data_IF_462993476868
#
_entry.id   IF_462993476868
#
_cell.length_a   1.000
_cell.length_b   1.000
_cell.length_c   1.000
_cell.angle_alpha   90.00
_cell.angle_beta   90.00
_cell.angle_gamma   90.00
#
_symmetry.space_group_name_H-M   'P 1'
#
loop_
_entity.id
_entity.type
_entity.pdbx_description
1 polymer ?
#
# COMPACT_ATOMS: atom_id res chain seq x y z
N UNK A 1 8.92 -24.61 -3.31
CA UNK A 1 9.32 -24.05 -2.68
C UNK A 1 9.70 -25.04 -1.88
N UNK A 2 9.73 -25.94 -1.13
CA UNK A 2 10.20 -26.62 -0.14
C UNK A 2 11.15 -27.55 0.25
N UNK A 3 11.07 -27.87 -0.99
CA UNK A 3 12.43 -28.79 -1.44
C UNK A 3 13.75 -27.61 -2.03
N UNK A 4 13.37 -26.34 -2.15
CA UNK A 4 14.81 -25.02 -2.35
C UNK A 4 14.96 -25.02 -0.93
N UNK A 5 13.95 -24.56 0.02
CA UNK A 5 14.34 -24.27 1.22
C UNK A 5 14.79 -25.66 2.02
N UNK A 6 14.24 -26.97 1.96
CA UNK A 6 15.32 -27.95 2.39
C UNK A 6 16.83 -28.16 2.02
N UNK A 7 17.03 -27.79 0.78
CA UNK A 7 18.45 -28.17 0.00
C UNK A 7 18.99 -26.80 0.51
N UNK A 8 18.59 -25.46 1.16
CA UNK A 8 19.39 -24.63 1.34
C UNK A 8 20.04 -24.51 2.93
N UNK A 9 18.47 -25.51 3.73
CA UNK A 9 19.07 -26.03 4.71
C UNK A 9 20.44 -26.91 5.17
N UNK A 10 20.49 -27.81 4.10
CA UNK A 10 21.71 -28.89 3.87
C UNK A 10 22.73 -27.92 3.84
N UNK A 11 22.96 -26.69 2.92
CA UNK A 11 24.10 -26.68 2.67
C UNK A 11 24.30 -24.92 2.97
N UNK A 12 23.49 -24.38 3.69
CA UNK A 12 24.12 -22.88 4.94
C UNK A 12 23.80 -23.34 6.07
N UNK A 13 24.75 -23.68 6.72
CA UNK A 13 24.38 -23.78 7.94
C UNK A 13 23.96 -23.05 9.02
N UNK A 14 24.28 -21.83 8.69
CA UNK A 14 24.31 -19.81 8.99
C UNK A 14 22.76 -20.20 8.98
N UNK A 15 22.09 -20.27 8.06
CA UNK A 15 20.47 -20.50 7.81
C UNK A 15 19.92 -20.92 8.08
N UNK A 16 20.16 -22.22 8.72
CA UNK A 16 19.23 -23.48 9.02
C UNK A 16 18.35 -23.66 9.94
N UNK A 17 18.34 -22.75 10.93
CA UNK A 17 17.45 -22.07 12.17
C UNK A 17 16.57 -20.99 11.02
N UNK A 18 16.75 -20.05 10.67
CA UNK A 18 15.85 -19.56 9.57
C UNK A 18 14.63 -20.33 8.67
N UNK A 19 15.81 -21.11 8.00
CA UNK A 19 14.82 -22.43 7.37
C UNK A 19 13.51 -23.34 7.86
N UNK A 20 14.22 -23.48 8.83
CA UNK A 20 13.36 -24.57 9.69
C UNK A 20 12.22 -23.55 10.14
N UNK A 21 12.45 -22.51 10.63
CA UNK A 21 10.86 -21.91 11.46
C UNK A 21 10.19 -21.46 10.12
N UNK A 22 10.81 -21.25 8.68
CA UNK A 22 9.67 -20.97 7.77
C UNK A 22 9.30 -21.96 7.15
N UNK A 23 9.73 -23.51 7.51
CA UNK A 23 9.08 -24.84 6.69
C UNK A 23 8.19 -25.41 7.56
N UNK A 24 8.52 -24.81 9.05
CA UNK A 24 7.13 -25.35 10.31
C UNK A 24 5.87 -24.65 10.20
N UNK A 25 5.92 -23.10 9.64
CA UNK A 25 4.99 -22.34 10.07
C UNK A 25 4.44 -22.77 8.45
N UNK A 26 4.88 -22.68 7.52
CA UNK A 26 4.33 -22.63 6.07
C UNK A 26 3.67 -23.72 5.09
N UNK A 27 4.09 -25.20 6.23
CA UNK A 27 3.56 -26.81 6.36
C UNK A 27 2.23 -26.46 6.94
N UNK A 28 1.95 -26.14 7.79
CA UNK A 28 0.53 -26.48 8.78
C UNK A 28 -0.23 -25.23 7.97
N UNK A 29 0.19 -24.22 7.15
CA UNK A 29 -0.61 -22.97 6.86
C UNK A 29 -1.13 -24.11 5.15
N UNK A 30 -0.14 -24.27 4.29
CA UNK A 30 -0.50 -24.48 3.64
C UNK A 30 -1.59 -25.86 4.11
N UNK A 31 -1.85 -26.90 4.76
CA UNK A 31 -2.30 -27.57 4.93
C UNK A 31 -3.79 -26.91 5.47
N UNK A 32 -3.90 -26.18 5.82
CA UNK A 32 -5.39 -25.06 6.62
C UNK A 32 -5.65 -24.52 5.70
N UNK A 33 -5.09 -23.50 4.81
CA UNK A 33 -5.80 -23.43 3.14
C UNK A 33 -6.77 -24.62 2.36
N UNK A 34 -5.75 -26.00 2.36
CA UNK A 34 -6.34 -27.28 1.55
C UNK A 34 -7.88 -27.54 2.19
N UNK A 35 -7.51 -27.70 4.01
CA UNK A 35 -8.46 -28.10 4.52
C UNK A 35 -9.58 -26.93 4.31
N UNK A 36 -9.62 -25.43 4.35
CA UNK A 36 -10.83 -24.71 4.19
C UNK A 36 -11.27 -24.97 3.10
N UNK A 37 -11.26 -25.11 2.16
CA UNK A 37 -11.85 -25.65 0.48
C UNK A 37 -12.84 -27.16 1.13
N UNK A 38 -12.30 -27.83 2.35
CA UNK A 38 -13.64 -28.93 2.57
C UNK A 38 -14.68 -28.92 3.23
N UNK A 39 -14.80 -27.17 3.64
CA UNK A 39 -15.57 -26.68 5.43
C UNK A 39 -16.52 -26.05 4.82
N UNK A 40 -18.17 -25.91 5.12
CA UNK A 40 -18.63 -25.11 4.48
C UNK A 40 -18.59 -23.80 5.53
N UNK A 41 -18.94 -22.25 4.98
CA UNK A 41 -19.06 -21.36 5.62
C UNK A 41 -19.81 -21.44 6.98
N UNK A 42 -19.46 -21.02 8.28
CA UNK A 42 -18.11 -19.68 8.56
C UNK A 42 -17.05 -20.02 8.39
N UNK A 43 -17.17 -21.19 8.73
CA UNK A 43 -15.37 -22.18 9.04
C UNK A 43 -14.81 -22.65 8.09
N UNK A 44 -14.98 -22.16 7.09
CA UNK A 44 -14.27 -21.83 5.63
C UNK A 44 -13.36 -20.73 5.92
N UNK A 45 -13.91 -19.60 6.51
CA UNK A 45 -13.33 -18.26 6.56
C UNK A 45 -12.05 -18.23 7.81
N UNK A 46 -13.03 -19.06 8.51
CA UNK A 46 -11.94 -18.82 9.64
C UNK A 46 -10.44 -20.02 9.32
N UNK A 47 -10.67 -20.81 8.63
CA UNK A 47 -9.68 -21.63 8.83
C UNK A 47 -8.90 -20.82 7.51
N UNK A 48 -8.83 -20.19 6.93
CA UNK A 48 -8.24 -19.05 6.12
C UNK A 48 -7.85 -18.16 6.71
N UNK A 49 -8.72 -17.52 7.30
CA UNK A 49 -8.12 -16.71 8.55
C UNK A 49 -6.74 -16.85 9.17
N UNK A 50 -7.04 -17.99 9.67
CA UNK A 50 -5.88 -18.89 10.71
C UNK A 50 -4.84 -18.89 9.76
N UNK A 51 -4.82 -19.71 8.84
CA UNK A 51 -3.36 -20.03 7.78
C UNK A 51 -3.12 -18.56 7.53
N UNK A 52 -3.73 -17.45 6.71
CA UNK A 52 -2.85 -16.27 6.27
C UNK A 52 -2.35 -15.56 7.82
N UNK A 53 -3.33 -15.70 9.53
CA UNK A 53 -2.26 -15.46 10.39
C UNK A 53 -0.72 -16.01 10.80
N UNK A 54 -0.94 -17.23 10.38
CA UNK A 54 0.33 -17.88 10.72
C UNK A 54 1.30 -17.33 9.30
N UNK A 55 1.12 -17.22 8.34
CA UNK A 55 2.34 -17.02 7.05
C UNK A 55 2.64 -15.73 7.28
N UNK A 56 1.95 -14.43 8.04
CA UNK A 56 1.72 -13.43 8.43
C UNK A 56 2.84 -13.54 9.54
N UNK A 57 2.48 -14.18 10.22
CA UNK A 57 3.28 -14.28 11.82
C UNK A 57 4.92 -14.97 12.01
N UNK A 58 5.02 -15.52 10.43
CA UNK A 58 6.32 -16.48 10.48
C UNK A 58 7.49 -15.54 10.32
N UNK A 59 7.47 -14.48 9.23
CA UNK A 59 8.19 -13.70 8.97
C UNK A 59 8.54 -12.43 10.11
N UNK A 60 7.55 -12.26 11.06
CA UNK A 60 7.94 -11.22 12.44
C UNK A 60 8.57 -11.97 13.38
N UNK A 61 7.90 -13.23 13.67
CA UNK A 61 8.70 -14.15 14.50
C UNK A 61 10.14 -14.62 13.81
N UNK A 62 10.47 -14.89 12.93
CA UNK A 62 11.56 -15.21 12.28
C UNK A 62 12.54 -14.08 12.95
N UNK A 63 12.35 -12.66 12.37
CA UNK A 63 13.23 -11.42 12.61
C UNK A 63 13.49 -10.73 13.88
N UNK A 64 12.32 -11.39 15.18
CA UNK A 64 12.59 -11.22 16.65
C UNK A 64 13.41 -12.31 16.72
N UNK A 65 13.39 -13.66 16.28
CA UNK A 65 14.65 -14.83 16.86
C UNK A 65 16.35 -14.41 16.10
N UNK A 66 15.58 -13.93 15.13
CA UNK A 66 17.02 -14.28 13.95
C UNK A 66 17.58 -12.76 13.89
N UNK A 67 17.60 -12.14 14.60
CA UNK A 67 18.55 -10.84 14.73
C UNK A 67 19.37 -10.51 13.57
N UNK A 68 20.18 -11.44 12.70
CA UNK A 68 21.16 -11.58 12.03
C UNK A 68 20.73 -12.32 10.62
N UNK A 69 20.33 -11.12 9.72
CA UNK A 69 19.64 -12.47 8.57
C UNK A 69 19.42 -11.39 7.59
N UNK A 70 21.24 -11.29 7.00
CA UNK A 70 21.17 -10.54 5.63
C UNK A 70 20.64 -9.01 5.21
N UNK A 71 21.65 -8.60 4.83
CA UNK A 71 21.67 -6.95 4.07
C UNK A 71 20.61 -7.18 2.80
N UNK A 72 19.32 -7.51 2.98
CA UNK A 72 18.90 -7.82 1.76
C UNK A 72 19.33 -6.23 0.92
N UNK A 73 19.76 -5.73 -0.01
CA UNK A 73 19.90 -4.60 -0.64
C UNK A 73 18.41 -3.94 -0.81
N UNK A 74 18.20 -3.10 0.41
CA UNK A 74 16.98 -2.11 0.21
C UNK A 74 16.90 -0.86 -0.42
N UNK A 75 17.54 -0.98 -1.87
CA UNK A 75 18.18 0.02 -2.50
C UNK A 75 16.72 -0.53 -4.14
N UNK A 76 16.78 -1.75 -3.75
CA UNK A 76 15.69 -2.13 -5.13
C UNK A 76 14.52 -2.75 -4.38
N UNK A 77 14.17 -2.97 -3.17
CA UNK A 77 12.73 -2.92 -2.21
C UNK A 77 11.46 -1.88 -2.81
N UNK A 78 11.92 -0.66 -3.09
CA UNK A 78 10.67 -0.02 -3.25
C UNK A 78 10.35 -0.21 -5.04
N UNK A 79 11.34 -0.36 -5.55
CA UNK A 79 11.18 -0.66 -6.86
C UNK A 79 10.37 -1.96 -7.36
N UNK A 80 10.58 -3.49 -6.59
CA UNK A 80 10.34 -4.59 -6.88
C UNK A 80 8.67 -4.57 -6.27
N UNK A 81 8.66 -3.65 -5.10
CA UNK A 81 6.98 -3.43 -4.20
C UNK A 81 5.83 -2.53 -5.57
N UNK A 82 6.79 -1.18 -6.16
CA UNK A 82 6.29 -0.89 -7.24
C UNK A 82 5.36 -1.86 -8.21
N UNK A 83 6.64 -2.43 -8.77
CA UNK A 83 6.02 -3.44 -10.04
C UNK A 83 5.12 -4.56 -9.06
N UNK A 84 5.47 -4.97 -8.13
CA UNK A 84 4.15 -5.47 -7.84
C UNK A 84 2.57 -5.03 -7.36
N UNK A 85 2.60 -3.66 -7.17
CA UNK A 85 1.50 -3.08 -6.64
C UNK A 85 0.73 -2.81 -8.22
N UNK A 86 1.69 -2.33 -8.98
CA UNK A 86 1.01 -2.22 -10.82
C UNK A 86 0.47 -3.30 -11.22
N UNK A 87 1.05 -4.79 -10.56
CA UNK A 87 0.36 -6.02 -11.50
C UNK A 87 -0.67 -6.34 -10.58
N UNK A 88 -0.95 -5.91 -9.54
CA UNK A 88 -2.47 -6.53 -8.64
C UNK A 88 -2.86 -5.11 -8.67
N UNK A 89 -2.99 -3.93 -8.96
CA UNK A 89 -3.91 -2.88 -9.56
C UNK A 89 -4.35 -3.21 -10.85
N UNK A 90 -3.18 -3.51 -11.85
CA UNK A 90 -3.93 -4.13 -12.88
C UNK A 90 -4.68 -5.39 -12.70
N UNK A 91 -5.01 -6.50 -12.30
CA UNK A 91 -5.34 -7.65 -12.13
C UNK A 91 -6.80 -6.82 -11.14
N UNK A 92 -6.93 -6.16 -10.70
CA UNK A 92 -8.01 -5.60 -9.77
C UNK A 92 -8.81 -5.23 -11.00
N UNK A 93 -8.37 -4.58 -11.74
CA UNK A 93 -8.99 -3.36 -13.36
C UNK A 93 -9.67 -4.79 -14.06
N UNK A 94 -8.73 -5.85 -14.43
CA UNK A 94 -9.26 -7.08 -15.50
C UNK A 94 -10.25 -7.77 -14.46
N UNK A 95 -10.46 -7.92 -13.03
CA UNK A 95 -10.88 -8.65 -12.27
C UNK A 95 -12.37 -7.85 -12.72
N UNK A 96 -12.61 -6.78 -12.41
CA UNK A 96 -13.75 -5.33 -12.22
C UNK A 96 -14.35 -5.80 -13.63
N UNK A 97 -13.58 -5.48 -14.68
CA UNK A 97 -14.10 -5.72 -16.30
C UNK A 97 -14.63 -7.01 -16.43
N UNK A 98 -14.04 -8.06 -16.01
CA UNK A 98 -14.72 -9.54 -16.25
C UNK A 98 -15.75 -9.78 -15.43
N UNK A 99 -15.39 -9.35 -14.18
CA UNK A 99 -16.63 -9.54 -13.37
C UNK A 99 -18.27 -8.76 -13.83
N UNK A 100 -18.20 -7.68 -14.81
CA UNK A 100 -18.78 -7.17 -15.03
C UNK A 100 -19.47 -6.97 -16.51
N UNK A 101 -18.35 -8.01 -17.09
CA UNK A 101 -18.83 -8.44 -18.32
C UNK A 101 -20.65 -8.80 -18.82
N UNK A 102 -21.23 -9.46 -17.51
CA UNK A 102 -22.46 -10.19 -17.63
C UNK A 102 -23.42 -8.64 -17.23
N UNK A 103 -23.20 -7.45 -17.39
CA UNK A 103 -23.91 -6.93 -16.71
C UNK A 103 -24.85 -6.05 -17.75
N UNK A 104 -26.00 -5.81 -17.36
CA UNK A 104 -26.41 -4.92 -18.63
C UNK A 104 -26.18 -3.19 -18.65
N UNK A 105 -25.21 -3.39 -19.41
CA UNK A 105 -24.41 -2.02 -19.74
C UNK A 105 -25.53 -0.09 -20.07
N UNK A 106 -26.13 0.39 -18.88
CA UNK A 106 -26.68 1.29 -19.09
C UNK A 106 -25.58 2.93 -18.72
N UNK A 107 -26.69 3.63 -19.23
CA UNK A 107 -25.31 5.13 -19.07
C UNK A 107 -25.12 4.92 -17.90
N UNK A 108 -25.74 4.78 -16.31
CA UNK A 108 -25.23 4.13 -15.01
C UNK A 108 -23.86 3.57 -14.79
N UNK A 109 -24.05 2.32 -15.70
CA UNK A 109 -23.21 1.38 -15.67
C UNK A 109 -21.99 1.96 -16.03
N UNK A 110 -21.91 2.60 -17.40
CA UNK A 110 -20.78 3.63 -17.77
C UNK A 110 -20.39 4.24 -16.92
N UNK A 111 -21.20 5.23 -16.07
CA UNK A 111 -20.74 6.22 -15.40
C UNK A 111 -20.58 5.71 -14.26
N UNK A 112 -20.53 4.44 -13.35
CA UNK A 112 -20.21 3.89 -12.57
C UNK A 112 -18.42 3.24 -12.91
N UNK A 113 -18.29 2.86 -14.03
CA UNK A 113 -17.16 2.11 -14.38
C UNK A 113 -15.86 3.44 -14.49
N UNK A 114 -16.78 4.39 -15.22
CA UNK A 114 -15.24 5.76 -15.44
C UNK A 114 -15.07 5.97 -14.00
N UNK A 115 -15.89 6.22 -13.18
CA UNK A 115 -15.47 6.73 -11.57
C UNK A 115 -14.92 5.72 -11.18
N UNK A 116 -15.00 4.56 -11.38
CA UNK A 116 -14.02 3.19 -10.80
C UNK A 116 -12.57 3.14 -11.22
N UNK A 117 -12.72 3.85 -12.47
CA UNK A 117 -11.25 3.56 -13.03
C UNK A 117 -10.61 5.20 -12.59
N UNK A 118 -11.75 6.15 -12.71
CA UNK A 118 -10.55 7.37 -11.98
C UNK A 118 -10.30 7.21 -10.11
N UNK A 119 -10.89 6.26 -9.41
CA UNK A 119 -10.70 5.90 -8.34
C UNK A 119 -9.24 4.87 -8.39
N UNK A 120 -9.66 4.45 -9.03
CA UNK A 120 -8.21 3.15 -9.36
C UNK A 120 -7.24 4.18 -9.79
N UNK A 121 -6.89 5.63 -10.63
CA UNK A 121 -6.03 6.33 -11.17
C UNK A 121 -5.50 7.20 -10.05
N UNK A 122 -6.96 7.72 -9.29
CA UNK A 122 -6.14 8.13 -7.89
C UNK A 122 -5.23 7.68 -7.10
N UNK A 123 -5.58 6.16 -6.87
CA UNK A 123 -4.91 5.64 -5.66
C UNK A 123 -3.42 5.23 -6.34
N UNK A 124 -3.71 4.62 -7.78
CA UNK A 124 -2.30 4.82 -8.53
C UNK A 124 -1.50 5.82 -8.33
N UNK A 125 -1.94 7.25 -8.40
CA UNK A 125 -1.26 8.36 -8.49
C UNK A 125 -0.73 8.62 -6.65
N UNK A 126 -1.70 8.30 -5.78
CA UNK A 126 -1.47 8.47 -4.66
C UNK A 126 -0.30 7.69 -3.98
N UNK A 127 -0.10 6.42 -5.16
CA UNK A 127 1.30 5.64 -4.45
C UNK A 127 2.38 5.61 -5.18
N UNK A 128 2.15 6.05 -6.39
CA UNK A 128 3.79 6.53 -7.41
C UNK A 128 4.63 7.60 -7.07
N UNK A 129 3.34 8.46 -7.47
CA UNK A 129 3.80 9.75 -6.93
C UNK A 129 4.12 10.43 -5.44
N UNK A 130 3.70 9.34 -4.60
CA UNK A 130 3.89 10.47 -3.18
C UNK A 130 4.35 9.71 -2.11
N UNK A 131 4.19 8.11 -2.27
CA UNK A 131 4.71 6.93 -1.40
C UNK A 131 6.09 6.54 -1.97
N UNK A 132 6.05 6.12 -2.97
CA UNK A 132 7.07 5.35 -3.74
C UNK A 132 8.69 6.39 -3.69
N UNK A 133 8.37 7.89 -4.12
CA UNK A 133 8.98 8.33 -4.01
C UNK A 133 9.63 9.61 -2.71
N UNK A 134 8.89 9.12 -1.94
CA UNK A 134 8.96 9.50 -0.48
C UNK A 134 9.83 9.00 0.52
N UNK A 135 9.83 7.59 0.26
CA UNK A 135 10.49 6.69 0.90
C UNK A 135 11.77 6.23 0.90
N UNK A 136 12.59 7.00 2.18
CA UNK A 136 13.96 6.20 2.19
C UNK A 136 13.55 5.50 2.79
N UNK A 137 14.46 3.99 2.93
CA UNK A 137 14.48 2.83 3.85
C UNK A 137 15.44 2.92 4.37
N UNK A 138 15.87 3.45 5.88
CA UNK A 138 16.85 3.45 6.63
C UNK A 138 16.44 2.68 8.05
N UNK A 139 17.34 1.11 7.62
CA UNK A 139 17.43 -0.10 9.04
C UNK A 139 16.69 -0.70 8.68
N UNK A 140 16.74 -1.61 9.64
CA UNK A 140 15.67 -3.16 9.55
C UNK A 140 13.98 -2.80 10.08
N UNK A 141 14.26 -1.89 10.83
CA UNK A 141 12.40 -1.80 10.98
C UNK A 141 11.68 -0.82 9.92
N UNK A 142 12.24 -0.10 8.83
CA UNK A 142 11.74 0.79 8.23
C UNK A 142 11.79 -0.76 6.46
N UNK A 143 12.29 -2.07 6.19
CA UNK A 143 12.58 -2.11 5.52
C UNK A 143 11.12 -3.32 6.23
N UNK A 144 11.05 -3.61 7.57
CA UNK A 144 9.67 -4.74 7.37
C UNK A 144 8.23 -3.92 7.53
N UNK A 145 8.90 -2.88 8.13
CA UNK A 145 7.39 -2.14 7.90
C UNK A 145 7.09 -1.46 6.31
N UNK A 146 8.01 -1.56 5.77
CA UNK A 146 7.69 -1.41 4.18
C UNK A 146 6.96 -2.93 3.35
N UNK A 147 7.72 -3.99 3.90
CA UNK A 147 7.17 -5.39 3.74
C UNK A 147 5.84 -5.68 3.83
N UNK A 148 5.61 -5.11 5.23
CA UNK A 148 4.34 -5.77 5.98
C UNK A 148 3.72 -4.69 5.42
N UNK A 149 3.88 -3.28 5.67
CA UNK A 149 2.82 -2.40 5.06
C UNK A 149 1.86 -2.19 3.71
N UNK A 150 3.09 -3.18 2.75
CA UNK A 150 2.77 -3.17 1.44
C UNK A 150 1.50 -4.02 1.43
N UNK A 151 1.20 -4.94 2.28
CA UNK A 151 0.34 -6.19 2.06
C UNK A 151 -1.59 -5.46 3.13
N UNK A 152 -1.54 -4.69 3.65
CA UNK A 152 -3.07 -4.27 3.57
C UNK A 152 -3.28 -3.46 2.33
N UNK A 153 -1.94 -2.67 1.49
CA UNK A 153 -2.45 -1.94 0.09
C UNK A 153 -2.88 -2.76 -0.64
N UNK A 154 -2.53 -4.53 -0.91
CA UNK A 154 -2.99 -5.22 -2.01
C UNK A 154 -4.41 -5.27 -1.58
N UNK A 155 -4.39 -5.65 -0.42
CA UNK A 155 -5.79 -5.82 -0.01
C UNK A 155 -6.75 -4.88 -0.16
N UNK A 156 -6.57 -3.62 0.29
CA UNK A 156 -7.51 -2.81 0.15
C UNK A 156 -7.27 -2.50 -1.48
N UNK A 157 -6.73 -2.29 -2.23
CA UNK A 157 -6.69 -2.33 -3.71
C UNK A 157 -7.85 -3.53 -4.22
N UNK A 158 -7.97 -4.60 -4.13
CA UNK A 158 -8.85 -5.85 -4.53
C UNK A 158 -10.30 -5.34 -3.54
N UNK A 159 -10.20 -4.93 -2.12
CA UNK A 159 -11.82 -4.48 -1.83
C UNK A 159 -12.02 -3.56 -2.47
N UNK A 160 -11.34 -2.28 -3.00
CA UNK A 160 -11.92 -1.44 -4.07
C UNK A 160 -12.29 -1.71 -4.71
N UNK A 161 -11.28 -3.23 -5.75
CA UNK A 161 -11.66 -3.32 -7.08
C UNK A 161 -13.15 -4.25 -7.33
N UNK A 162 -13.60 -5.01 -5.52
CA UNK A 162 -14.59 -5.53 -5.59
C UNK A 162 -15.90 -4.45 -5.49
N UNK A 163 -15.63 -3.49 -4.63
CA UNK A 163 -16.69 -2.75 -4.51
C UNK A 163 -17.01 -2.04 -5.07
N UNK A 164 -16.05 -1.92 -6.80
CA UNK A 164 -16.71 -0.80 -7.75
C UNK A 164 -17.35 -2.02 -8.38
N UNK A 165 -16.85 -3.18 -8.61
CA UNK A 165 -17.84 -4.35 -9.32
C UNK A 165 -19.52 -4.09 -9.25
N UNK A 166 -19.25 -4.72 -7.56
CA UNK A 166 -20.44 -4.29 -7.40
C UNK A 166 -21.40 -3.14 -7.40
N UNK A 167 -20.66 -2.10 -7.64
CA UNK A 167 -21.16 -1.16 -7.57
C UNK A 167 -21.43 -0.31 -9.26
N UNK A 168 -20.87 -0.88 -10.11
CA UNK A 168 -21.18 -1.03 -11.76
C UNK A 168 -22.13 -2.29 -11.99
N UNK A 169 -22.39 -3.28 -11.10
CA UNK A 169 -23.26 -4.00 -11.57
C UNK A 169 -24.90 -3.72 -10.86
N UNK A 170 -24.95 -3.11 -10.10
CA UNK A 170 -25.97 -2.73 -9.36
C UNK A 170 -26.22 -0.88 -9.76
N UNK A 171 -25.58 -0.41 -10.93
CA UNK A 171 -25.30 1.14 -10.78
C UNK A 171 -26.70 2.22 -11.17
N UNK A 172 -27.19 2.65 -10.21
CA UNK A 172 -28.59 3.34 -10.45
C UNK A 172 -28.90 4.10 -9.50
N UNK A 173 -30.13 4.24 -9.21
CA UNK A 173 -30.69 5.05 -8.07
C UNK A 173 -30.32 4.00 -6.73
N UNK A 174 -29.90 2.48 -6.47
CA UNK A 174 -30.23 1.77 -5.64
C UNK A 174 -28.85 2.13 -4.82
N UNK A 175 -29.29 1.74 -3.61
CA UNK A 175 -27.72 1.82 -2.64
C UNK A 175 -27.15 0.38 -2.74
N UNK A 176 -26.14 0.42 -2.60
CA UNK A 176 -25.09 -0.42 -2.28
C UNK A 176 -25.17 -1.53 -1.09
N UNK A 177 -25.54 -2.73 -1.53
CA UNK A 177 -25.35 -3.71 -0.18
C UNK A 177 -24.04 -3.38 0.72
N UNK A 178 -24.32 -3.70 1.86
CA UNK A 178 -23.31 -3.46 3.16
C UNK A 178 -21.76 -3.69 2.65
N UNK A 179 -21.95 -5.35 2.63
CA UNK A 179 -20.66 -5.93 2.10
C UNK A 179 -20.20 -5.15 0.95
N UNK A 180 -20.29 -4.98 -0.55
CA UNK A 180 -19.89 -4.23 -1.36
C UNK A 180 -19.34 -2.76 -0.90
N UNK A 181 -20.43 -1.97 0.21
CA UNK A 181 -19.80 -0.75 0.15
C UNK A 181 -18.78 -0.29 1.61
N UNK A 182 -19.06 -1.86 1.96
CA UNK A 182 -17.70 -1.77 3.07
C UNK A 182 -16.02 -1.92 2.31
N UNK A 183 -16.33 -3.10 1.30
CA UNK A 183 -15.40 -3.09 0.24
C UNK A 183 -14.83 -1.99 -0.59
N UNK A 184 -15.61 -1.32 -0.87
CA UNK A 184 -15.25 0.23 -1.02
C UNK A 184 -15.20 1.23 -0.34
N UNK A 185 -15.67 1.15 0.71
CA UNK A 185 -14.94 2.33 1.77
C UNK A 185 -14.34 2.22 2.39
N UNK A 186 -14.21 0.74 3.32
CA UNK A 186 -13.30 0.72 4.22
C UNK A 186 -11.87 0.17 3.16
N UNK A 187 -12.24 -0.39 1.92
CA UNK A 187 -10.42 -0.31 1.19
C UNK A 187 -10.13 0.80 1.04
N UNK A 188 -10.63 1.96 0.16
CA UNK A 188 -10.19 3.58 0.01
C UNK A 188 -10.04 3.87 1.50
N UNK A 189 -10.46 3.56 2.83
CA UNK A 189 -10.13 4.23 4.19
C UNK A 189 -8.69 3.33 4.41
N UNK A 190 -8.43 1.82 4.14
CA UNK A 190 -7.64 1.52 4.67
C UNK A 190 -6.57 1.90 3.45
N UNK A 191 -6.29 1.61 2.73
CA UNK A 191 -5.43 2.37 1.63
C UNK A 191 -4.51 3.55 1.79
N UNK A 192 -5.36 4.57 2.20
CA UNK A 192 -4.77 5.90 2.76
C UNK A 192 -4.60 5.59 4.04
N UNK A 193 -4.85 5.15 5.42
CA UNK A 193 -4.36 4.82 6.79
C UNK A 193 -3.07 4.00 6.82
N UNK A 194 -3.22 3.15 5.59
CA UNK A 194 -2.13 2.41 5.45
C UNK A 194 -0.54 3.37 5.18
N UNK A 195 -0.78 4.11 3.84
CA UNK A 195 -0.27 4.90 3.05
C UNK A 195 0.50 6.10 3.85
N UNK A 196 -0.60 6.46 4.81
CA UNK A 196 -0.17 7.58 6.18
C UNK A 196 0.84 7.02 7.06
N UNK A 197 0.67 5.53 7.43
CA UNK A 197 1.31 5.08 8.39
C UNK A 197 2.83 5.26 8.07
N UNK A 198 2.97 4.10 6.77
CA UNK A 198 4.02 4.73 6.06
C UNK A 198 4.96 5.65 5.63
N UNK A 199 4.31 6.54 5.58
CA UNK A 199 4.47 8.25 5.42
C UNK A 199 5.43 8.69 6.59
N UNK A 200 4.59 8.53 7.77
CA UNK A 200 4.62 8.91 9.00
C UNK A 200 6.09 8.16 9.01
N UNK A 201 6.50 6.94 9.61
CA UNK A 201 7.10 5.94 10.00
C UNK A 201 8.50 6.39 9.54
N UNK A 202 8.48 6.80 7.87
CA UNK A 202 9.51 6.89 7.53
C UNK A 202 10.36 7.93 7.34
N UNK A 203 9.33 8.87 7.12
CA UNK A 203 9.39 10.58 6.89
C UNK A 203 9.82 11.15 8.40
N UNK A 204 9.62 10.89 9.44
CA UNK A 204 8.75 11.28 10.72
C UNK A 204 8.48 12.71 10.77
N UNK A 205 7.73 13.13 9.46
CA UNK A 205 7.02 13.99 9.69
C UNK A 205 5.58 14.00 9.98
N UNK A 206 5.48 14.38 11.18
CA UNK A 206 3.84 14.47 11.80
C UNK A 206 2.93 15.48 11.49
N UNK A 207 3.69 16.71 11.00
CA UNK A 207 3.13 17.63 10.63
C UNK A 207 2.83 18.48 9.56
N UNK A 208 2.41 17.76 8.86
CA UNK A 208 2.42 17.76 7.10
C UNK A 208 0.57 18.02 6.98
N UNK A 209 0.00 18.91 6.41
CA UNK A 209 -1.29 19.24 5.99
C UNK A 209 -1.79 18.29 4.96
N UNK A 210 -1.00 17.78 4.32
CA UNK A 210 -1.17 16.42 3.05
C UNK A 210 -1.53 14.77 3.73
N UNK A 211 -1.19 14.87 5.16
CA UNK A 211 -1.19 13.55 6.24
C UNK A 211 -2.54 14.16 6.79
N UNK A 212 -2.77 15.41 7.34
CA UNK A 212 -4.09 15.79 7.78
C UNK A 212 -5.18 15.50 6.89
N UNK A 213 -4.81 15.85 5.66
CA UNK A 213 -5.93 15.90 4.57
C UNK A 213 -6.19 14.40 3.96
N UNK A 214 -5.57 13.18 4.08
CA UNK A 214 -5.50 12.33 3.60
C UNK A 214 -6.10 11.13 4.50
N UNK A 215 -5.81 11.46 6.35
CA UNK A 215 -6.43 11.13 7.37
C UNK A 215 -8.16 11.49 7.48
N UNK A 216 -8.06 13.03 7.03
CA UNK A 216 -9.69 13.40 7.11
C UNK A 216 -10.41 12.44 5.73
N UNK A 217 -9.88 11.97 4.62
CA UNK A 217 -10.34 11.30 3.52
C UNK A 217 -10.51 9.79 4.29
N UNK A 218 -9.50 9.69 4.57
CA UNK A 218 -9.68 8.05 5.18
C UNK A 218 -11.17 8.32 6.05
N UNK A 219 -11.27 8.93 7.04
CA UNK A 219 -12.41 8.97 8.05
C UNK A 219 -13.60 9.42 7.31
N UNK A 220 -13.65 10.24 6.60
CA UNK A 220 -15.21 10.60 5.52
C UNK A 220 -15.54 9.00 4.80
N UNK A 221 -14.59 8.50 4.26
CA UNK A 221 -14.59 7.18 3.46
C UNK A 221 -15.45 6.22 5.10
N UNK A 222 -14.62 5.77 5.86
CA UNK A 222 -15.25 5.43 7.27
C UNK A 222 -16.91 5.72 7.32
N UNK A 223 -16.76 6.68 7.74
CA UNK A 223 -18.05 7.39 7.97
C UNK A 223 -19.51 7.22 6.88
N UNK A 224 -18.72 6.75 5.25
CA UNK A 224 -19.95 6.02 4.48
C UNK A 224 -20.10 5.01 4.20
N UNK A 225 -18.68 4.16 5.19
CA UNK A 225 -19.03 2.95 4.99
C UNK A 225 -20.14 2.54 5.80
N UNK A 226 -19.83 2.95 7.61
CA UNK A 226 -21.24 3.03 8.19
C UNK A 226 -22.62 3.35 7.90
N UNK A 227 -22.27 5.19 7.46
CA UNK A 227 -23.63 5.70 7.33
C UNK A 227 -24.08 5.34 5.88
N UNK A 228 -23.49 5.04 4.94
CA UNK A 228 -23.39 5.61 3.66
C UNK A 228 -24.90 4.33 3.38
N UNK A 229 -25.70 3.87 3.82
CA UNK A 229 -26.67 2.63 3.66
C UNK A 229 -27.54 3.28 2.97
N UNK A 230 -28.40 4.67 2.61
CA UNK A 230 -29.31 5.22 1.89
C UNK A 230 -28.85 6.00 0.29
N UNK A 231 -27.35 6.28 -0.04
CA UNK A 231 -26.60 6.68 -0.81
C UNK A 231 -26.75 5.51 -1.96
N UNK A 232 -27.44 6.15 -2.98
CA UNK A 232 -26.92 5.96 -4.34
C UNK A 232 -25.62 4.83 -4.60
N UNK A 233 -26.05 4.05 -5.37
CA UNK A 233 -24.31 3.41 -5.58
C UNK A 233 -23.55 4.90 -6.34
N UNK A 234 -23.77 5.10 -7.64
CA UNK A 234 -23.35 6.27 -8.74
C UNK A 234 -23.09 7.37 -7.38
N UNK A 235 -23.74 7.87 -6.83
CA UNK A 235 -23.45 9.09 -5.75
C UNK A 235 -22.52 9.12 -4.63
N UNK A 236 -22.52 7.63 -4.03
CA UNK A 236 -20.97 7.08 -3.59
C UNK A 236 -19.99 7.88 -4.15
N UNK A 237 -20.01 6.41 -5.30
CA UNK A 237 -18.47 6.63 -6.25
C UNK A 237 -18.22 8.00 -6.47
N UNK A 238 -19.44 8.59 -6.99
CA UNK A 238 -19.14 10.14 -7.32
C UNK A 238 -18.17 11.31 -6.02
N UNK A 239 -18.40 10.92 -4.49
CA UNK A 239 -18.49 11.67 -3.39
C UNK A 239 -16.70 10.69 -3.52
N UNK A 240 -16.36 9.59 -3.57
CA UNK A 240 -15.07 9.13 -3.64
C UNK A 240 -14.61 9.51 -4.90
N UNK A 241 -14.62 9.52 -5.74
CA UNK A 241 -14.02 10.25 -6.56
C UNK A 241 -13.56 11.98 -6.18
N UNK A 242 -14.66 12.96 -6.02
CA UNK A 242 -14.23 14.01 -5.89
C UNK A 242 -13.19 14.19 -4.72
N UNK A 243 -13.63 13.28 -3.57
CA UNK A 243 -12.44 13.37 -2.28
C UNK A 243 -10.83 12.90 -2.96
N UNK A 244 -11.35 11.70 -3.70
CA UNK A 244 -9.55 11.27 -3.91
C UNK A 244 -9.39 12.17 -5.04
N UNK A 245 -9.48 12.82 -5.99
CA UNK A 245 -9.31 13.80 -7.36
C UNK A 245 -8.85 15.10 -6.37
N UNK A 246 -9.44 15.32 -5.12
CA UNK A 246 -9.26 16.45 -4.26
C UNK A 246 -7.99 16.43 -3.96
N UNK A 247 -7.82 15.53 -3.08
CA UNK A 247 -6.64 14.71 -2.27
C UNK A 247 -5.63 14.61 -3.13
N UNK A 248 -5.49 13.92 -4.65
CA UNK A 248 -4.44 13.90 -5.29
C UNK A 248 -3.86 15.60 -5.76
N UNK A 249 -5.03 15.97 -6.07
CA UNK A 249 -4.42 17.42 -6.78
C UNK A 249 -4.22 18.72 -5.47
N UNK A 250 -4.67 18.49 -4.29
CA UNK A 250 -3.96 19.12 -3.42
C UNK A 250 -2.59 18.80 -2.93
N UNK A 251 -2.42 17.55 -3.30
CA UNK A 251 -0.95 16.86 -3.22
C UNK A 251 0.27 17.19 -4.13
N UNK A 252 -0.42 17.06 -5.80
CA UNK A 252 0.57 17.54 -7.11
C UNK A 252 0.65 19.21 -6.37
N UNK A 253 -0.09 20.03 -6.24
CA UNK A 253 -0.18 21.60 -6.11
C UNK A 253 0.90 21.57 -5.17
N UNK A 254 0.67 20.63 -4.25
CA UNK A 254 1.70 21.44 -3.27
C UNK A 254 2.76 21.18 -3.37
N UNK A 255 3.75 19.85 -4.01
CA UNK A 255 4.74 19.30 -4.46
C UNK A 255 5.31 20.49 -5.41
N UNK A 256 4.40 21.53 -6.25
CA UNK A 256 4.93 22.11 -7.44
C UNK A 256 4.98 23.20 -7.37
N UNK A 257 4.34 24.07 -5.98
CA UNK A 257 4.73 25.02 -5.13
C UNK A 257 5.77 24.71 -4.17
N UNK A 258 6.38 23.98 -3.58
CA UNK A 258 7.65 23.00 -2.97
C UNK A 258 8.68 23.23 -3.70
N UNK A 259 8.94 22.98 -4.72
CA UNK A 259 9.75 22.56 -5.94
C UNK A 259 9.70 23.99 -6.91
N UNK A 260 8.75 25.11 -7.01
CA UNK A 260 9.22 26.41 -7.21
C UNK A 260 9.32 26.73 -6.54
N UNK A 261 9.60 27.28 -4.83
CA UNK A 261 10.45 28.10 -3.79
C UNK A 261 11.61 27.59 -3.69
N UNK A 262 11.97 26.26 -3.67
CA UNK A 262 13.80 25.61 -4.07
C UNK A 262 14.10 26.40 -4.85
N UNK A 263 13.80 25.92 -6.69
CA UNK A 263 13.94 26.61 -7.74
C UNK A 263 14.27 28.47 -7.70
N UNK A 264 13.72 29.26 -6.91
CA UNK A 264 13.92 30.44 -6.66
C UNK A 264 14.88 30.98 -5.57
N UNK A 265 15.32 30.33 -4.97
CA UNK A 265 16.88 30.39 -4.04
C UNK A 265 17.97 30.68 -5.32
N UNK A 266 18.30 31.64 -5.60
CA UNK A 266 19.49 32.39 -6.31
C UNK A 266 20.35 31.97 -5.99
N UNK A 267 20.92 30.31 -7.66
CA UNK A 267 22.06 29.96 -7.16
C UNK A 267 23.33 31.41 -7.70
N UNK A 268 23.80 31.43 -6.03
CA UNK A 268 24.71 32.83 -6.43
C UNK A 268 25.10 33.61 -5.20
N UNK A 269 25.72 33.67 -3.69
CA UNK A 269 26.38 33.88 -3.35
C UNK A 269 27.79 33.19 -3.61
N UNK A 270 29.06 33.64 -3.93
CA UNK A 270 30.00 33.19 -3.55
C UNK A 270 30.51 33.18 -2.18
N UNK A 271 30.97 32.13 -1.66
CA UNK A 271 31.44 32.10 -0.14
C UNK A 271 32.58 32.68 -0.49
N UNK A 272 32.78 34.05 0.01
CA UNK A 272 34.20 34.90 -0.68
C UNK A 272 35.17 33.91 0.44
N UNK A 273 36.26 33.71 0.08
CA UNK A 273 37.23 33.22 0.27
C UNK A 273 38.11 33.58 1.56
N UNK A 274 37.62 33.25 2.64
CA UNK A 274 38.45 33.62 3.89
C UNK A 274 39.97 33.66 3.83
N UNK A 275 40.66 34.42 3.40
CA UNK A 275 42.26 34.90 3.23
C UNK A 275 43.20 33.59 3.94
N UNK A 276 44.18 33.65 2.56
CA UNK A 276 45.22 32.15 3.35
C UNK A 276 45.55 32.90 3.96
N UNK A 277 46.44 32.01 5.37
CA UNK A 277 47.28 32.38 6.10
C UNK A 277 48.20 32.45 5.03
N UNK A 278 49.00 33.56 4.88
CA UNK A 278 50.42 33.50 4.24
C UNK A 278 51.84 32.75 4.98
N UNK A 279 52.42 32.02 5.21
CA UNK A 279 53.72 31.75 5.55
C UNK A 279 54.34 31.05 6.90
N UNK A 280 54.95 29.61 5.90
CA UNK A 280 56.03 28.71 6.36
C UNK A 280 56.96 29.58 7.31
N UNK A 281 56.56 28.27 8.30
CA UNK A 281 57.86 29.06 9.53
C UNK A 281 58.13 27.27 9.79
N UNK A 282 59.71 27.43 9.17
CA UNK A 282 60.67 26.19 9.14
C UNK A 282 61.35 26.50 10.93
N UNK A 283 61.13 25.14 11.64
CA UNK A 283 62.10 25.16 12.88
C UNK A 283 63.01 24.43 12.41
N UNK A 284 64.22 24.09 12.39
CA UNK A 284 64.90 22.97 12.34
C UNK A 284 65.76 22.39 13.82
N UNK A 285 65.53 20.92 13.78
CA UNK A 285 66.39 20.08 14.29
C UNK A 285 65.68 19.79 15.10
#
# INVERSE_FOLDING_TARGET
GVSLYLRASHHVPAARNNLRLLLASYVPSAALWLLSLALPPPWRYLAGATAMAIELATPVVGVRIFRRGGAVSASHLPERFGLFTLIVLGESVVAVASGTAGTNWRPSSVAGAMAGFVIAACLWWAYFAFLERAVVIRGVWSVHLYNFGHLPILISLTMVGVGIQFAIEGAGAQPLAAGARWALCGGVALYLLTTSAIYVTTLRSVRNLGLVVSLTVAAVALALGFGGGMIPSLALLGILVVMLVGLVGYKVLNLALTEGLEGAEPAGMPVESVGEPVGDFVVPR
#
